data_IF_003714693981
#
_entry.id   IF_003714693981
#
_cell.length_a   1.000
_cell.length_b   1.000
_cell.length_c   1.000
_cell.angle_alpha   90.00
_cell.angle_beta   90.00
_cell.angle_gamma   90.00
#
_symmetry.space_group_name_H-M   'P 1'
#
loop_
_entity.id
_entity.type
_entity.pdbx_description
1 polymer ?
#
# COMPACT_ATOMS: atom_id res chain seq x y z
N UNK A 1 18.17 5.68 -14.41
CA UNK A 1 17.37 4.12 -13.91
C UNK A 1 16.05 4.33 -14.66
N UNK A 2 15.02 4.99 -14.30
CA UNK A 2 13.64 5.10 -15.36
C UNK A 2 13.91 5.27 -16.67
N UNK A 3 14.25 6.06 -17.44
CA UNK A 3 14.89 5.49 -19.07
C UNK A 3 14.81 4.42 -19.45
N UNK A 4 15.99 3.45 -18.51
CA UNK A 4 16.34 1.87 -18.68
C UNK A 4 14.95 1.12 -18.46
N UNK A 5 14.05 1.10 -17.34
CA UNK A 5 12.89 0.49 -16.80
C UNK A 5 11.78 0.31 -17.69
N UNK A 6 11.60 2.09 -17.95
CA UNK A 6 10.49 2.35 -18.66
C UNK A 6 10.43 2.30 -20.21
N UNK A 7 11.31 1.87 -20.71
CA UNK A 7 11.66 2.24 -22.05
C UNK A 7 10.54 2.12 -22.98
N UNK A 8 10.18 3.11 -23.69
CA UNK A 8 9.22 3.24 -24.55
C UNK A 8 7.57 3.46 -24.35
N UNK A 9 7.61 3.73 -22.97
CA UNK A 9 6.66 4.17 -21.83
C UNK A 9 6.87 4.95 -22.38
N UNK A 10 4.83 6.41 -22.34
CA UNK A 10 4.84 7.67 -22.02
C UNK A 10 3.52 7.48 -21.08
N UNK A 11 3.77 8.60 -20.51
CA UNK A 11 2.81 8.72 -19.83
C UNK A 11 1.93 10.23 -19.77
N UNK A 12 0.76 10.39 -19.57
CA UNK A 12 0.04 12.25 -19.32
C UNK A 12 -0.66 12.03 -17.72
N UNK A 13 -0.17 12.70 -17.58
CA UNK A 13 -1.16 13.30 -15.83
C UNK A 13 -2.04 14.45 -16.39
N UNK A 14 -3.28 14.25 -16.30
CA UNK A 14 -4.52 15.13 -16.47
C UNK A 14 -4.14 15.60 -15.09
N UNK A 15 -4.25 17.16 -14.78
CA UNK A 15 -4.23 17.30 -13.49
C UNK A 15 -5.82 17.81 -13.12
N UNK A 16 -6.35 18.73 -11.75
CA UNK A 16 -7.63 18.52 -11.67
C UNK A 16 -8.26 19.41 -12.07
N UNK A 17 -9.01 20.22 -12.52
CA UNK A 17 -9.66 21.77 -13.37
C UNK A 17 -9.17 22.66 -11.93
N UNK A 18 -8.90 23.70 -12.88
CA UNK A 18 -7.98 24.97 -11.62
C UNK A 18 -6.90 24.64 -11.44
N UNK A 19 -6.35 24.10 -11.65
CA UNK A 19 -4.47 23.86 -11.34
C UNK A 19 -3.84 24.31 -13.04
N UNK A 20 -3.52 25.57 -12.95
CA UNK A 20 -2.51 25.64 -13.94
C UNK A 20 -1.14 25.26 -13.85
N UNK A 21 -0.38 24.93 -15.13
CA UNK A 21 0.92 24.10 -14.87
C UNK A 21 2.13 25.43 -14.32
N UNK A 22 1.72 26.85 -14.46
CA UNK A 22 2.62 27.52 -13.83
C UNK A 22 2.67 27.72 -12.46
N UNK A 23 1.84 26.93 -12.26
CA UNK A 23 1.12 27.23 -10.49
C UNK A 23 1.71 25.95 -9.81
N UNK A 24 2.44 25.02 -10.80
CA UNK A 24 2.25 23.78 -9.87
C UNK A 24 3.52 24.11 -8.82
N UNK A 25 4.95 24.34 -8.95
CA UNK A 25 5.68 24.81 -8.15
C UNK A 25 5.29 25.40 -7.23
N UNK A 26 4.26 26.47 -7.27
CA UNK A 26 3.82 27.11 -6.31
C UNK A 26 3.44 26.22 -4.57
N UNK A 27 2.59 25.29 -5.33
CA UNK A 27 1.66 24.10 -4.29
C UNK A 27 2.88 23.21 -4.23
N UNK A 28 3.82 22.66 -5.04
CA UNK A 28 4.29 21.37 -4.65
C UNK A 28 4.85 21.63 -3.65
N UNK A 29 5.24 20.90 -2.74
CA UNK A 29 6.29 20.33 -1.85
C UNK A 29 5.14 21.35 -0.28
N UNK A 30 4.48 22.05 -0.74
CA UNK A 30 3.80 23.22 0.38
C UNK A 30 4.17 23.15 1.88
N UNK A 31 4.28 21.97 2.81
CA UNK A 31 4.54 21.33 4.10
C UNK A 31 5.84 22.12 4.28
N UNK A 32 6.91 21.59 3.27
CA UNK A 32 8.31 22.48 3.66
C UNK A 32 8.35 24.00 3.39
N UNK A 33 6.95 24.41 2.82
CA UNK A 33 7.55 25.94 2.81
C UNK A 33 6.63 26.59 4.51
N UNK A 34 5.92 25.75 5.05
CA UNK A 34 5.65 26.10 6.47
C UNK A 34 6.71 25.98 7.71
N UNK A 35 6.16 27.55 8.33
CA UNK A 35 7.67 28.19 8.95
C UNK A 35 7.46 27.04 10.20
N UNK A 36 6.52 26.58 11.31
CA UNK A 36 6.09 25.72 12.08
C UNK A 36 4.77 24.70 12.15
N UNK A 37 5.87 23.73 12.41
CA UNK A 37 4.88 22.31 12.43
C UNK A 37 5.25 21.10 13.33
N UNK A 38 4.09 21.22 14.15
CA UNK A 38 4.12 20.36 15.55
C UNK A 38 4.39 19.06 14.64
N UNK A 39 5.30 18.14 15.64
CA UNK A 39 5.95 17.05 15.62
C UNK A 39 4.93 15.90 15.62
N UNK A 40 5.01 14.66 14.79
CA UNK A 40 4.17 13.27 15.17
C UNK A 40 4.29 12.56 15.91
N UNK A 41 4.45 11.86 15.99
CA UNK A 41 4.90 10.44 15.75
C UNK A 41 3.70 9.17 15.10
N UNK A 42 4.24 8.48 14.66
CA UNK A 42 3.85 7.53 13.49
C UNK A 42 3.93 6.23 13.56
N UNK A 43 2.95 5.62 14.12
CA UNK A 43 3.31 3.92 14.20
C UNK A 43 3.22 3.59 12.71
N UNK A 44 4.48 2.97 12.23
CA UNK A 44 3.99 2.00 11.16
C UNK A 44 4.18 0.26 11.07
N UNK A 45 2.81 0.39 10.98
CA UNK A 45 2.84 -1.35 11.02
C UNK A 45 2.81 -2.21 9.63
N UNK A 46 3.92 -2.97 9.08
CA UNK A 46 4.95 -3.36 8.48
C UNK A 46 4.26 -4.61 7.61
N UNK A 47 3.54 -4.53 6.22
CA UNK A 47 3.06 -5.60 5.66
C UNK A 47 3.71 -6.97 6.03
N UNK A 48 3.50 -8.33 5.74
CA UNK A 48 4.10 -9.48 6.12
C UNK A 48 4.37 -10.41 4.61
N UNK A 49 3.58 -9.36 3.44
CA UNK A 49 3.76 -10.40 2.65
C UNK A 49 4.41 -9.63 1.45
N UNK A 50 4.77 -8.43 1.56
CA UNK A 50 5.66 -7.51 0.76
C UNK A 50 6.41 -6.82 1.15
N UNK A 51 7.98 -6.96 1.44
CA UNK A 51 8.60 -6.34 2.22
C UNK A 51 9.53 -5.04 1.23
N UNK A 52 9.34 -4.73 0.46
CA UNK A 52 9.55 -3.09 -0.42
C UNK A 52 8.77 -2.65 -0.36
N UNK A 53 7.25 -2.20 -0.01
CA UNK A 53 6.40 -1.30 0.51
C UNK A 53 6.98 -0.64 1.89
N UNK A 54 7.50 -1.22 2.71
CA UNK A 54 7.95 -1.13 3.73
C UNK A 54 8.90 -0.04 4.16
N UNK A 55 9.78 0.62 3.05
CA UNK A 55 10.55 1.98 3.16
C UNK A 55 9.90 2.82 2.60
N UNK A 56 8.86 2.36 1.65
CA UNK A 56 7.34 3.43 0.64
C UNK A 56 6.82 3.87 2.11
N UNK A 57 6.39 3.08 2.51
CA UNK A 57 5.20 3.66 3.62
C UNK A 57 5.93 4.71 4.78
N UNK A 58 7.64 4.20 5.35
CA UNK A 58 8.25 4.88 6.69
C UNK A 58 8.58 6.40 5.79
N UNK A 59 9.17 6.29 4.22
CA UNK A 59 9.67 7.37 3.36
C UNK A 59 8.58 8.64 3.47
N UNK A 60 7.24 7.59 2.89
CA UNK A 60 6.04 8.99 2.68
C UNK A 60 5.60 9.47 4.01
N UNK A 61 5.53 8.74 5.55
CA UNK A 61 5.17 9.32 6.61
C UNK A 61 6.21 10.41 6.80
N UNK A 62 7.54 9.79 6.71
CA UNK A 62 8.69 10.97 7.12
C UNK A 62 8.81 12.05 6.28
N UNK A 63 8.62 12.21 5.17
CA UNK A 63 8.82 12.72 4.36
C UNK A 63 7.77 13.59 3.76
N UNK A 64 6.91 13.08 2.91
CA UNK A 64 5.64 13.45 2.94
C UNK A 64 5.01 14.02 3.66
N UNK A 65 4.94 13.58 4.95
CA UNK A 65 3.84 14.20 6.10
C UNK A 65 4.75 14.85 7.21
N UNK A 66 5.88 14.78 7.00
CA UNK A 66 6.66 15.20 8.28
C UNK A 66 6.48 15.08 10.02
N UNK A 67 6.48 13.25 9.71
CA UNK A 67 5.91 13.10 11.59
C UNK A 67 7.69 12.09 11.61
N UNK A 68 7.81 11.46 12.71
CA UNK A 68 8.45 10.61 13.27
C UNK A 68 8.32 9.25 13.17
N UNK A 69 9.22 8.41 13.33
CA UNK A 69 8.73 7.03 12.64
C UNK A 69 8.55 6.21 13.99
N UNK A 70 7.81 5.26 14.59
CA UNK A 70 8.11 4.10 15.50
C UNK A 70 7.54 2.98 13.71
N UNK A 71 8.59 2.38 13.30
CA UNK A 71 8.12 1.35 12.88
C UNK A 71 8.02 -0.37 13.14
N UNK A 72 6.98 -1.13 13.60
CA UNK A 72 7.20 -2.27 13.70
C UNK A 72 6.63 -3.72 12.47
N UNK A 73 7.65 -4.04 11.94
CA UNK A 73 7.92 -4.85 10.50
C UNK A 73 6.59 -6.11 11.50
N UNK A 74 6.35 -6.71 10.49
CA UNK A 74 4.81 -8.21 10.74
C UNK A 74 6.01 -8.69 11.09
N UNK A 75 5.54 -10.22 12.48
CA UNK A 75 6.54 -10.97 12.79
C UNK A 75 6.81 -12.13 11.40
N UNK A 76 6.35 -12.14 10.55
CA UNK A 76 6.75 -13.21 9.84
C UNK A 76 8.35 -12.65 8.71
N UNK A 77 7.90 -11.05 8.75
CA UNK A 77 9.52 -10.16 8.24
C UNK A 77 10.25 -9.39 9.61
N UNK A 78 9.87 -10.06 10.74
CA UNK A 78 10.72 -9.50 11.71
C UNK A 78 12.35 -9.58 11.68
N UNK A 79 12.94 -10.73 10.57
CA UNK A 79 14.17 -11.06 10.43
C UNK A 79 14.94 -10.17 9.41
N UNK A 80 13.69 -9.32 8.81
CA UNK A 80 14.07 -8.08 8.01
C UNK A 80 14.66 -6.99 9.00
N UNK A 81 14.29 -6.87 9.95
CA UNK A 81 14.40 -5.64 10.61
C UNK A 81 15.99 -4.81 11.13
N UNK A 82 16.62 -6.06 10.99
CA UNK A 82 18.22 -5.51 11.14
C UNK A 82 18.99 -4.95 9.57
N UNK A 83 18.05 -5.53 8.57
CA UNK A 83 17.86 -4.69 7.35
C UNK A 83 18.32 -3.37 7.00
N UNK A 84 16.94 -3.27 7.85
CA UNK A 84 16.00 -1.91 7.78
C UNK A 84 16.80 -1.01 8.72
N UNK A 85 16.88 -1.75 9.20
CA UNK A 85 18.13 -0.63 10.94
C UNK A 85 19.18 -0.22 10.11
N UNK A 86 19.91 -1.16 9.34
CA UNK A 86 21.40 -0.92 8.54
C UNK A 86 20.51 0.36 7.57
N UNK A 87 19.74 0.23 6.79
CA UNK A 87 19.27 0.81 5.71
C UNK A 87 19.22 2.45 6.22
N UNK A 88 18.48 2.52 7.12
CA UNK A 88 17.94 3.44 7.81
C UNK A 88 18.70 4.08 9.21
N UNK A 89 19.53 3.75 9.08
CA UNK A 89 20.65 4.07 10.22
C UNK A 89 20.85 6.02 10.22
N UNK A 90 21.27 6.36 9.01
CA UNK A 90 20.88 7.77 9.02
C UNK A 90 19.71 8.96 9.60
N UNK A 91 18.55 8.03 9.63
CA UNK A 91 17.33 8.59 10.02
C UNK A 91 17.12 7.83 11.36
N UNK A 92 17.93 6.57 11.98
CA UNK A 92 17.84 6.30 13.58
C UNK A 92 18.49 7.30 13.85
N UNK A 93 19.69 7.28 13.70
CA UNK A 93 20.93 7.76 15.06
C UNK A 93 20.19 9.24 15.21
N UNK A 94 19.87 10.17 14.70
CA UNK A 94 19.71 11.39 15.16
C UNK A 94 18.35 11.29 15.40
N UNK A 95 17.60 10.01 16.02
CA UNK A 95 16.20 9.91 16.51
C UNK A 95 14.53 9.91 15.93
N UNK A 96 14.91 10.40 14.13
CA UNK A 96 13.70 10.07 13.37
C UNK A 96 12.90 8.93 13.12
N UNK A 97 13.46 8.03 13.41
CA UNK A 97 13.02 6.71 13.17
C UNK A 97 13.47 5.83 14.54
N UNK A 98 12.42 4.98 15.03
CA UNK A 98 13.21 3.30 15.77
C UNK A 98 12.32 2.62 15.37
N UNK A 99 12.81 1.30 15.27
CA UNK A 99 12.52 -0.33 14.60
C UNK A 99 11.99 -0.85 15.82
N UNK A 100 10.97 -1.57 16.51
CA UNK A 100 10.52 -2.24 17.64
C UNK A 100 9.78 -3.37 17.12
N UNK A 101 10.31 -4.17 17.83
CA UNK A 101 10.04 -5.78 17.44
C UNK A 101 9.03 -6.87 18.01
N UNK A 102 8.32 -7.52 17.95
CA UNK A 102 6.92 -8.14 18.57
C UNK A 102 5.90 -8.72 17.66
N UNK A 103 5.14 -9.04 18.21
CA UNK A 103 3.64 -9.67 17.66
C UNK A 103 2.47 -8.50 17.78
N UNK A 104 1.16 -9.20 17.89
CA UNK A 104 -0.39 -8.70 17.99
C UNK A 104 -0.31 -7.76 19.31
N UNK A 105 0.61 -8.16 20.51
CA UNK A 105 -0.02 -7.81 21.97
C UNK A 105 1.09 -6.07 21.72
N UNK A 106 2.25 -6.20 21.12
CA UNK A 106 3.12 -4.79 21.11
C UNK A 106 2.26 -3.93 20.09
N UNK A 107 1.58 -4.80 18.77
CA UNK A 107 1.30 -3.51 17.99
C UNK A 107 0.07 -2.88 18.70
N UNK A 108 -1.29 -3.40 19.41
CA UNK A 108 -1.92 -2.89 19.79
C UNK A 108 -1.62 -2.48 20.91
N UNK A 109 -0.59 -2.43 21.67
CA UNK A 109 -0.10 -1.39 22.86
C UNK A 109 0.43 -0.10 22.34
N UNK A 110 0.93 -0.15 21.00
CA UNK A 110 1.63 1.06 20.35
C UNK A 110 0.48 1.84 19.56
N UNK A 111 -0.06 1.13 18.87
CA UNK A 111 -1.03 1.55 18.47
C UNK A 111 -2.53 2.65 19.66
N UNK A 112 -2.75 1.88 20.71
CA UNK A 112 -3.19 2.88 22.08
C UNK A 112 -2.36 4.05 22.80
N UNK A 113 -1.46 3.48 22.37
CA UNK A 113 -0.18 5.08 22.98
C UNK A 113 -0.13 6.30 23.44
N UNK A 114 -0.44 6.63 24.33
CA UNK A 114 -0.71 7.71 24.06
C UNK A 114 0.02 9.37 23.12
N UNK A 115 1.44 9.45 23.41
CA UNK A 115 2.16 9.25 22.78
C UNK A 115 2.37 9.19 21.10
N UNK A 116 1.65 8.32 20.73
CA UNK A 116 1.72 7.82 18.76
C UNK A 116 0.21 8.79 18.45
N UNK A 117 1.20 9.80 17.77
CA UNK A 117 -0.67 10.48 17.11
C UNK A 117 -0.94 10.03 16.12
N UNK A 118 -0.27 9.17 15.29
CA UNK A 118 -0.65 8.79 13.35
C UNK A 118 -0.31 7.41 13.59
N UNK A 119 -1.42 6.46 12.63
CA UNK A 119 -1.25 5.13 12.29
C UNK A 119 -1.24 5.12 10.90
N UNK A 120 -0.50 4.13 10.47
CA UNK A 120 0.05 4.12 8.92
C UNK A 120 -0.02 2.04 9.21
N UNK A 121 -0.82 1.50 8.51
CA UNK A 121 -0.71 -0.18 8.57
C UNK A 121 -0.62 -0.30 7.00
N UNK A 122 -0.36 -1.65 6.30
CA UNK A 122 0.14 -2.30 4.98
C UNK A 122 -0.36 -3.60 5.60
N UNK A 123 -1.61 -4.39 5.63
CA UNK A 123 -2.07 -5.81 6.19
C UNK A 123 -3.44 -5.88 6.19
N UNK A 124 -4.24 -6.96 7.02
CA UNK A 124 -5.50 -7.51 6.77
C UNK A 124 -6.59 -6.52 7.01
N UNK A 125 -7.77 -6.84 6.35
CA UNK A 125 -9.02 -5.44 7.55
C UNK A 125 -9.13 -6.11 8.57
N UNK A 126 -9.02 -7.55 9.05
CA UNK A 126 -9.10 -7.79 10.26
C UNK A 126 -8.12 -7.36 11.43
N UNK A 127 -7.05 -7.00 11.32
CA UNK A 127 -6.05 -6.22 11.99
C UNK A 127 -6.30 -5.03 12.16
N UNK A 128 -6.76 -4.27 11.27
CA UNK A 128 -7.53 -2.69 10.73
C UNK A 128 -8.05 -2.58 11.60
N UNK A 129 -9.73 -3.76 11.41
CA UNK A 129 -10.84 -3.19 12.32
C UNK A 129 -10.53 -3.74 14.06
N UNK A 130 -9.60 -4.66 14.51
CA UNK A 130 -9.34 -4.76 15.78
C UNK A 130 -8.84 -3.73 16.60
N UNK A 131 -8.08 -3.05 15.45
CA UNK A 131 -7.40 -1.80 16.20
C UNK A 131 -8.34 -0.52 16.26
N UNK A 132 -8.95 -0.29 15.18
CA UNK A 132 -10.01 1.05 15.04
C UNK A 132 -11.47 0.69 16.10
N UNK A 133 -12.17 -0.52 16.08
CA UNK A 133 -13.42 -0.96 17.03
C UNK A 133 -12.97 -1.42 18.22
N UNK A 134 -12.08 -2.56 18.04
CA UNK A 134 -11.58 -3.58 18.93
C UNK A 134 -11.79 -4.91 18.52
N UNK A 135 -11.75 -5.75 18.94
CA UNK A 135 -11.42 -7.44 18.73
C UNK A 135 -13.10 -8.14 18.82
N UNK A 136 -13.13 -9.10 18.49
CA UNK A 136 -14.58 -9.76 18.95
C UNK A 136 -15.63 -9.06 18.44
N UNK A 137 -16.86 -9.63 19.20
CA UNK A 137 -18.34 -8.96 19.14
C UNK A 137 -18.79 -8.22 19.50
N UNK A 138 -17.72 -7.36 20.63
CA UNK A 138 -18.40 -5.99 20.81
C UNK A 138 -17.32 -5.34 20.12
N UNK A 139 -16.58 -5.58 19.36
CA UNK A 139 -16.13 -4.88 17.68
C UNK A 139 -16.59 -4.82 16.99
N UNK A 140 -17.36 -5.69 16.54
CA UNK A 140 -18.41 -6.00 15.66
C UNK A 140 -19.67 -5.06 15.83
N UNK A 141 -20.17 -5.00 17.41
CA UNK A 141 -21.11 -4.01 17.45
C UNK A 141 -20.87 -3.00 17.04
N UNK A 142 -19.50 -2.17 17.37
CA UNK A 142 -19.14 -0.68 17.21
C UNK A 142 -18.84 -0.30 16.24
N UNK A 143 -18.06 -1.24 14.70
CA UNK A 143 -18.24 -1.46 13.80
C UNK A 143 -19.77 -1.17 12.96
N UNK A 144 -20.48 -2.08 13.35
CA UNK A 144 -21.73 -2.06 12.58
C UNK A 144 -22.70 -0.95 13.35
N UNK A 145 -22.34 -0.42 14.42
CA UNK A 145 -22.92 1.04 14.78
C UNK A 145 -22.02 2.20 14.77
N UNK A 146 -20.73 2.06 13.50
CA UNK A 146 -19.71 3.00 13.25
C UNK A 146 -19.76 3.65 14.58
N UNK A 147 -19.15 3.51 15.46
CA UNK A 147 -18.77 3.78 16.77
C UNK A 147 -17.11 3.75 17.34
N UNK A 148 -16.22 4.16 16.20
CA UNK A 148 -14.33 3.71 16.78
C UNK A 148 -14.39 3.82 17.59
N UNK A 149 -13.52 2.61 18.29
CA UNK A 149 -12.41 3.26 19.57
C UNK A 149 -11.32 3.87 19.37
N UNK A 150 -10.76 3.88 18.32
CA UNK A 150 -9.71 4.22 17.95
C UNK A 150 -10.12 6.22 17.86
N UNK A 151 -9.41 7.11 18.72
CA UNK A 151 -9.32 8.45 18.02
C UNK A 151 -8.38 9.27 17.32
N UNK A 152 -7.35 8.55 16.81
CA UNK A 152 -6.33 8.97 15.90
C UNK A 152 -6.44 8.42 14.58
N UNK A 153 -6.25 9.50 14.01
CA UNK A 153 -5.90 9.17 12.41
C UNK A 153 -5.12 7.93 12.15
N UNK A 154 -5.73 7.45 11.26
CA UNK A 154 -5.09 6.03 10.47
C UNK A 154 -5.52 5.84 8.99
N UNK A 155 -4.12 5.92 8.38
CA UNK A 155 -4.31 5.59 7.26
C UNK A 155 -4.25 3.55 6.88
N UNK A 156 -4.34 2.92 5.88
CA UNK A 156 -4.37 1.80 5.76
C UNK A 156 -4.00 1.17 4.26
N UNK A 157 -3.42 0.62 4.12
CA UNK A 157 -3.05 -0.64 2.56
C UNK A 157 -4.09 -1.75 2.94
N UNK A 158 -4.66 -2.08 2.43
CA UNK A 158 -5.42 -3.40 3.08
C UNK A 158 -5.86 -3.76 1.50
N UNK A 159 -6.11 -5.76 2.09
CA UNK A 159 -6.03 -6.89 0.57
C UNK A 159 -7.53 -6.06 -0.06
N UNK A 160 -7.46 -6.12 -1.15
CA UNK A 160 -8.70 -6.21 -1.86
C UNK A 160 -9.22 -7.45 -3.07
N UNK A 161 -10.17 -7.54 -3.86
CA UNK A 161 -10.26 -8.20 -4.89
C UNK A 161 -9.83 -7.22 -5.87
N UNK A 162 -8.81 -7.30 -6.80
CA UNK A 162 -8.34 -6.25 -8.13
C UNK A 162 -9.09 -7.19 -9.31
N UNK A 163 -9.91 -6.26 -9.77
CA UNK A 163 -10.74 -6.86 -11.25
C UNK A 163 -9.55 -6.37 -12.46
N UNK A 164 -9.66 -7.53 -13.15
CA UNK A 164 -8.79 -7.27 -14.66
C UNK A 164 -10.52 -7.23 -15.80
N UNK A 165 -10.25 -5.96 -15.81
CA UNK A 165 -11.92 -5.71 -16.80
C UNK A 165 -11.07 -6.32 -18.58
N UNK A 166 -11.73 -7.24 -18.61
CA UNK A 166 -11.39 -7.55 -20.53
C UNK A 166 -12.13 -6.37 -21.42
N UNK A 167 -11.76 -5.34 -22.02
CA UNK A 167 -12.43 -4.52 -23.23
C UNK A 167 -13.03 -5.77 -24.66
N UNK A 168 -13.82 -5.71 -25.11
CA UNK A 168 -13.95 -6.73 -26.25
C UNK A 168 -13.42 -5.71 -27.25
N UNK A 169 -12.57 -6.21 -28.24
CA UNK A 169 -12.43 -5.99 -29.46
C UNK A 169 -11.36 -6.42 -30.71
N UNK A 170 -11.16 -6.72 -31.52
CA UNK A 170 -10.71 -7.41 -32.85
C UNK A 170 -9.12 -7.77 -32.40
N UNK A 171 -9.08 -8.33 -31.25
CA UNK A 171 -7.37 -8.66 -30.89
C UNK A 171 -6.97 -10.01 -31.91
N UNK A 172 -5.73 -9.73 -32.27
CA UNK A 172 -4.85 -10.41 -32.93
C UNK A 172 -4.63 -11.34 -32.14
N UNK A 173 -3.74 -12.74 -32.60
CA UNK A 173 -3.48 -13.89 -31.43
C UNK A 173 -2.33 -13.58 -30.98
N UNK A 174 -1.21 -12.39 -31.64
CA UNK A 174 -0.33 -11.72 -30.94
C UNK A 174 -0.87 -11.32 -29.52
N UNK A 175 -2.02 -10.29 -29.90
CA UNK A 175 -2.54 -9.69 -28.83
C UNK A 175 -2.87 -10.48 -27.56
N UNK A 176 -3.93 -11.54 -27.99
CA UNK A 176 -4.23 -12.36 -27.42
C UNK A 176 -3.30 -13.31 -26.45
N UNK A 177 -2.58 -13.78 -26.42
CA UNK A 177 -1.07 -14.83 -25.98
C UNK A 177 -0.64 -13.46 -25.42
N UNK A 178 -0.30 -12.34 -25.72
CA UNK A 178 0.94 -11.27 -24.89
C UNK A 178 -0.39 -10.89 -23.81
N UNK A 179 -1.92 -10.60 -23.61
CA UNK A 179 -2.55 -10.54 -22.54
C UNK A 179 -2.45 -11.41 -21.81
N UNK A 180 -2.62 -12.64 -22.01
CA UNK A 180 -2.59 -14.22 -21.40
C UNK A 180 -1.57 -14.12 -20.02
N UNK A 181 -0.75 -13.60 -21.46
CA UNK A 181 0.62 -13.82 -20.58
C UNK A 181 1.03 -12.91 -19.22
N UNK A 182 0.44 -11.74 -19.42
CA UNK A 182 0.38 -10.57 -18.60
C UNK A 182 -0.32 -10.77 -17.09
N UNK A 183 -1.61 -11.18 -17.70
CA UNK A 183 -2.40 -11.43 -16.78
C UNK A 183 -1.93 -12.38 -15.83
N UNK A 184 -1.53 -14.00 -16.34
CA UNK A 184 -0.74 -14.96 -15.57
C UNK A 184 -0.09 -14.77 -15.17
N UNK A 185 1.12 -13.51 -15.60
CA UNK A 185 2.30 -13.25 -14.53
C UNK A 185 1.78 -12.38 -13.46
N UNK A 186 1.02 -11.40 -13.41
CA UNK A 186 1.02 -10.63 -12.54
C UNK A 186 -0.01 -11.94 -11.42
N UNK A 187 -1.04 -12.32 -12.05
CA UNK A 187 -1.34 -13.15 -10.91
C UNK A 187 -0.48 -14.33 -10.37
N UNK A 188 0.95 -14.74 -10.91
CA UNK A 188 1.60 -15.40 -10.17
C UNK A 188 2.86 -14.98 -9.43
N UNK A 189 2.94 -13.89 -9.60
CA UNK A 189 3.86 -13.15 -8.99
C UNK A 189 4.04 -13.45 -7.94
N UNK A 190 4.95 -13.36 -6.96
CA UNK A 190 4.67 -13.22 -5.74
C UNK A 190 3.98 -14.62 -5.44
N UNK A 191 3.74 -15.62 -5.96
CA UNK A 191 2.94 -16.63 -5.72
C UNK A 191 1.20 -15.80 -5.09
N UNK A 192 0.73 -14.95 -5.74
CA UNK A 192 -0.17 -14.59 -5.90
C UNK A 192 -0.21 -13.58 -4.65
N UNK A 193 0.34 -13.52 -3.56
CA UNK A 193 0.90 -13.06 -2.39
C UNK A 193 0.70 -11.59 -2.47
N UNK A 194 0.24 -10.78 -3.40
CA UNK A 194 0.79 -9.28 -3.61
C UNK A 194 -0.74 -9.09 -3.47
N UNK A 195 -0.85 -7.77 -2.94
CA UNK A 195 -2.36 -7.38 -2.62
C UNK A 195 -3.29 -6.75 -4.00
N UNK A 196 -2.40 -5.79 -5.02
CA UNK A 196 -3.19 -6.11 -6.17
C UNK A 196 -3.24 -6.63 -7.20
N UNK A 197 -3.28 -8.32 -6.72
CA UNK A 197 -3.33 -9.12 -7.58
C UNK A 197 -4.38 -9.46 -8.03
N UNK A 198 -4.53 -9.55 -9.33
CA UNK A 198 -6.20 -10.24 -10.04
C UNK A 198 -6.13 -11.47 -9.19
N UNK A 199 -8.01 -10.38 -8.84
CA UNK A 199 -8.91 -11.89 -8.08
C UNK A 199 -9.98 -12.17 -8.83
N UNK A 200 -10.55 -11.36 -10.08
CA UNK A 200 -11.24 -11.82 -10.73
C UNK A 200 -11.16 -11.20 -12.38
N UNK A 201 -11.73 -11.89 -13.17
CA UNK A 201 -11.27 -11.32 -14.39
C UNK A 201 -13.23 -10.98 -15.16
N UNK A 202 -13.31 -9.81 -15.42
CA UNK A 202 -14.61 -9.41 -15.72
C UNK A 202 -14.11 -9.45 -17.58
N UNK A 203 -15.22 -10.27 -18.18
CA UNK A 203 -15.31 -10.51 -19.71
C UNK A 203 -16.85 -10.36 -19.85
N UNK A 204 -17.12 -9.98 -21.35
CA UNK A 204 -18.45 -9.69 -22.18
C UNK A 204 -18.80 -11.09 -22.64
N UNK A 205 -19.91 -11.62 -22.11
CA UNK A 205 -20.32 -12.78 -22.42
C UNK A 205 -19.98 -13.64 -23.56
N UNK A 206 -20.31 -12.20 -24.75
CA UNK A 206 -20.93 -12.17 -26.21
C UNK A 206 -19.63 -12.46 -27.12
N UNK A 207 -17.97 -11.96 -26.61
CA UNK A 207 -17.10 -11.55 -27.09
C UNK A 207 -16.64 -12.89 -27.75
N UNK A 208 -16.22 -12.32 -28.92
CA UNK A 208 -15.94 -14.42 -29.84
C UNK A 208 -14.52 -14.72 -29.22
N UNK A 209 -13.22 -13.54 -28.79
CA UNK A 209 -12.18 -13.96 -28.25
C UNK A 209 -11.92 -14.20 -27.26
N UNK A 210 -13.16 -14.61 -26.03
CA UNK A 210 -13.48 -15.22 -24.67
C UNK A 210 -12.31 -16.15 -24.22
N UNK A 211 -12.68 -17.37 -25.22
CA UNK A 211 -11.91 -18.24 -24.66
C UNK A 211 -10.81 -18.70 -25.36
N UNK A 212 -10.10 -17.91 -26.43
CA UNK A 212 -8.90 -18.25 -26.20
C UNK A 212 -8.04 -17.48 -25.95
N UNK A 213 -8.75 -16.31 -24.90
CA UNK A 213 -7.93 -15.24 -23.77
C UNK A 213 -7.83 -16.28 -22.55
N UNK A 214 -9.36 -17.10 -22.18
CA UNK A 214 -9.06 -17.83 -20.89
C UNK A 214 -7.77 -19.01 -21.40
N UNK A 215 -7.72 -19.23 -22.41
CA UNK A 215 -6.85 -20.68 -22.95
C UNK A 215 -5.36 -20.29 -22.50
N UNK A 216 -5.03 -18.53 -23.10
CA UNK A 216 -3.97 -18.34 -23.26
C UNK A 216 -3.45 -17.96 -21.79
N UNK A 217 -4.58 -17.27 -20.67
CA UNK A 217 -4.43 -17.18 -18.95
C UNK A 217 -3.82 -18.65 -19.07
N UNK A 218 -4.11 -19.68 -19.07
CA UNK A 218 -3.87 -21.49 -18.43
C UNK A 218 -2.86 -21.69 -18.81
N UNK A 219 -2.23 -21.44 -20.15
CA UNK A 219 -1.17 -22.06 -20.75
C UNK A 219 0.01 -21.36 -20.50
N UNK A 220 0.22 -19.88 -19.92
CA UNK A 220 1.51 -18.97 -19.87
C UNK A 220 1.67 -19.28 -18.46
#
# INVERSE_FOLDING_TARGET
>A
IDRLLLRGTTCQIIMPPGVRQEELHENQAALYRREEIEGKITLVLGAGNTSFLIPGDILAKLFGERHVIIFKPNPLNEYLGPLVEYAFRSLIEPGYMRVVYGGAKQGSYLSQHDLVDDLHMTGSHHTFEAIVFGPGEEGARRKAARTPMLKKHFTAELGNITPVIVVPGDWSADEIQTQGIKIATWLVYNAGFACPAPRLVIQSKNWPLRERLNQAITDA
#
